data_IF_811109411738
#
_entry.id   IF_811109411738
#
_cell.length_a   1.000
_cell.length_b   1.000
_cell.length_c   1.000
_cell.angle_alpha   90.00
_cell.angle_beta   90.00
_cell.angle_gamma   90.00
#
_symmetry.space_group_name_H-M   'P 1'
#
loop_
_entity.id
_entity.type
_entity.pdbx_description
1 polymer ?
#
# COMPACT_ATOMS: atom_id res chain seq x y z
N UNK A 1 -37.11 -34.12 -33.64
CA UNK A 1 -37.53 -35.06 -34.84
C UNK A 1 -39.31 -35.23 -33.59
N UNK A 2 -39.64 -34.31 -33.86
CA UNK A 2 -41.07 -34.33 -33.38
C UNK A 2 -41.87 -35.25 -34.17
N UNK A 3 -41.98 -36.38 -34.10
CA UNK A 3 -42.97 -37.65 -34.17
C UNK A 3 -44.84 -37.18 -33.88
N UNK A 4 -44.85 -36.03 -34.54
CA UNK A 4 -46.75 -35.46 -34.43
C UNK A 4 -47.67 -36.64 -34.16
N UNK A 5 -48.28 -37.92 -33.27
CA UNK A 5 -48.57 -38.91 -32.82
C UNK A 5 -50.22 -38.92 -32.92
N UNK A 6 -51.08 -37.72 -33.26
CA UNK A 6 -52.21 -37.49 -32.95
C UNK A 6 -52.41 -36.16 -33.97
N UNK A 7 -53.10 -36.24 -35.32
CA UNK A 7 -53.80 -35.27 -35.93
C UNK A 7 -55.33 -35.38 -36.20
N UNK A 8 -56.22 -34.62 -35.74
CA UNK A 8 -57.76 -34.44 -35.78
C UNK A 8 -58.16 -34.21 -37.10
N UNK A 9 -58.11 -35.44 -37.63
CA UNK A 9 -58.75 -35.15 -38.91
C UNK A 9 -60.51 -34.38 -39.27
N UNK A 10 -60.61 -33.57 -40.03
CA UNK A 10 -61.99 -32.97 -40.25
C UNK A 10 -61.91 -33.09 -41.76
N UNK A 11 -62.85 -34.20 -42.30
CA UNK A 11 -63.02 -34.70 -43.63
C UNK A 11 -64.53 -34.43 -43.83
N UNK A 12 -64.92 -33.68 -44.37
CA UNK A 12 -66.14 -34.08 -45.20
C UNK A 12 -65.89 -35.29 -46.17
N UNK A 13 -66.81 -36.34 -45.76
CA UNK A 13 -66.88 -37.62 -46.95
C UNK A 13 -68.10 -36.88 -48.02
N UNK A 14 -67.49 -36.41 -48.97
CA UNK A 14 -68.09 -36.24 -49.93
C UNK A 14 -68.64 -37.62 -51.16
N UNK A 15 -69.83 -38.04 -50.90
CA UNK A 15 -69.78 -39.40 -52.19
C UNK A 15 -70.42 -38.81 -53.17
N UNK A 16 -69.99 -39.20 -54.24
CA UNK A 16 -70.08 -39.39 -55.59
C UNK A 16 -71.24 -40.05 -56.10
N UNK A 17 -72.48 -39.46 -55.73
CA UNK A 17 -73.82 -39.99 -55.86
C UNK A 17 -73.96 -39.75 -57.48
N UNK A 18 -74.44 -40.64 -58.16
CA UNK A 18 -75.28 -40.58 -59.62
C UNK A 18 -76.77 -40.20 -58.71
N UNK A 19 -77.23 -39.49 -59.49
CA UNK A 19 -78.52 -38.86 -58.84
C UNK A 19 -78.35 -37.89 -57.72
N UNK A 20 -79.18 -36.69 -57.92
CA UNK A 20 -78.91 -35.33 -56.97
C UNK A 20 -79.74 -35.48 -55.78
N UNK A 21 -79.02 -35.64 -55.01
CA UNK A 21 -79.31 -35.25 -53.37
C UNK A 21 -78.03 -35.06 -52.45
N UNK A 22 -77.79 -33.29 -52.39
CA UNK A 22 -76.85 -32.88 -51.63
C UNK A 22 -77.56 -33.23 -49.98
N UNK A 23 -76.07 -34.41 -49.58
CA UNK A 23 -76.48 -34.57 -48.01
C UNK A 23 -75.64 -33.98 -47.05
N UNK A 24 -75.90 -33.19 -45.95
CA UNK A 24 -74.99 -32.44 -44.98
C UNK A 24 -73.86 -32.95 -44.65
N UNK A 25 -72.81 -31.90 -44.95
CA UNK A 25 -71.24 -32.62 -44.27
C UNK A 25 -71.30 -32.93 -42.78
N UNK A 26 -71.48 -34.11 -42.40
CA UNK A 26 -70.64 -34.42 -40.75
C UNK A 26 -69.73 -33.80 -40.10
N UNK A 27 -69.74 -32.79 -39.53
CA UNK A 27 -68.38 -32.34 -38.90
C UNK A 27 -67.58 -33.78 -37.96
N UNK A 28 -67.17 -34.10 -38.41
CA UNK A 28 -66.64 -35.27 -37.74
C UNK A 28 -64.94 -35.15 -37.23
N UNK A 29 -64.85 -34.94 -36.25
CA UNK A 29 -63.54 -34.60 -35.61
C UNK A 29 -63.13 -35.79 -34.96
N UNK A 30 -62.28 -36.73 -36.05
CA UNK A 30 -62.08 -37.77 -35.62
C UNK A 30 -60.55 -37.76 -34.87
N UNK A 31 -60.09 -38.41 -34.02
CA UNK A 31 -58.43 -38.07 -33.01
C UNK A 31 -58.17 -39.97 -33.26
N UNK A 32 -57.36 -40.21 -34.47
CA UNK A 32 -56.68 -41.39 -34.93
C UNK A 32 -56.81 -41.93 -35.98
N UNK A 33 -56.37 -43.99 -36.34
CA UNK A 33 -56.49 -44.23 -37.37
C UNK A 33 -57.91 -44.13 -37.59
N UNK A 34 -58.04 -43.60 -39.04
CA UNK A 34 -59.63 -43.92 -39.70
C UNK A 34 -59.66 -45.07 -40.85
N UNK A 35 -60.30 -46.31 -40.35
CA UNK A 35 -60.61 -47.86 -41.27
C UNK A 35 -61.28 -46.81 -42.27
N UNK A 36 -61.59 -47.04 -42.92
CA UNK A 36 -62.44 -47.24 -44.74
C UNK A 36 -62.56 -48.46 -45.10
N UNK A 37 -63.71 -48.87 -44.70
CA UNK A 37 -64.26 -50.32 -46.00
C UNK A 37 -65.15 -50.13 -46.47
N UNK A 38 -64.79 -51.01 -47.74
CA UNK A 38 -65.93 -51.04 -48.63
C UNK A 38 -66.16 -52.35 -48.78
N UNK A 39 -67.24 -52.96 -49.12
CA UNK A 39 -67.41 -54.06 -50.03
C UNK A 39 -68.49 -54.29 -51.21
N UNK A 40 -68.22 -54.73 -52.16
CA UNK A 40 -69.16 -54.44 -53.40
C UNK A 40 -68.68 -55.94 -54.14
N UNK A 41 -69.53 -56.02 -55.18
CA UNK A 41 -69.80 -57.17 -55.90
C UNK A 41 -69.98 -56.75 -57.35
N UNK A 42 -69.12 -57.86 -58.07
CA UNK A 42 -69.39 -57.63 -59.78
C UNK A 42 -69.30 -56.31 -60.32
N UNK A 43 -67.63 -55.74 -60.35
CA UNK A 43 -67.43 -54.63 -61.08
C UNK A 43 -65.65 -54.73 -61.69
N UNK A 44 -65.47 -54.13 -63.37
CA UNK A 44 -64.02 -54.41 -63.77
C UNK A 44 -62.95 -52.97 -63.17
N UNK A 45 -63.56 -51.96 -62.96
CA UNK A 45 -62.36 -51.09 -61.91
C UNK A 45 -63.47 -49.53 -61.12
N UNK A 46 -62.54 -49.86 -60.36
CA UNK A 46 -63.26 -48.59 -59.06
C UNK A 46 -61.97 -47.35 -58.92
N UNK A 47 -61.81 -46.35 -59.13
CA UNK A 47 -61.21 -45.37 -58.46
C UNK A 47 -61.82 -44.74 -57.27
N UNK A 48 -61.63 -44.20 -56.46
CA UNK A 48 -61.80 -43.31 -55.61
C UNK A 48 -60.87 -42.46 -55.15
N UNK A 49 -60.38 -40.91 -54.91
CA UNK A 49 -59.77 -40.34 -54.34
C UNK A 49 -60.29 -39.72 -52.86
N UNK A 50 -59.79 -39.98 -51.96
CA UNK A 50 -59.93 -39.44 -50.83
C UNK A 50 -58.76 -38.51 -50.34
N UNK A 51 -59.12 -37.43 -50.05
CA UNK A 51 -58.66 -36.27 -49.24
C UNK A 51 -58.73 -35.30 -48.12
N UNK A 52 -58.28 -35.70 -46.71
CA UNK A 52 -57.98 -35.10 -45.97
C UNK A 52 -57.58 -34.04 -45.60
N UNK A 53 -58.33 -32.94 -45.24
CA UNK A 53 -57.91 -31.56 -44.20
C UNK A 53 -57.90 -31.95 -43.06
N UNK A 54 -55.87 -31.91 -42.95
CA UNK A 54 -55.49 -31.62 -41.37
C UNK A 54 -55.05 -30.74 -40.45
N UNK A 55 -56.29 -30.86 -39.70
CA UNK A 55 -55.67 -28.97 -38.83
C UNK A 55 -55.24 -30.01 -37.63
N UNK A 56 -54.29 -29.32 -36.75
CA UNK A 56 -53.93 -29.80 -35.59
C UNK A 56 -54.40 -29.06 -34.45
N UNK A 57 -54.70 -29.67 -33.77
CA UNK A 57 -55.47 -29.32 -32.33
C UNK A 57 -54.55 -28.07 -31.36
N UNK A 58 -55.00 -27.09 -31.28
CA UNK A 58 -54.99 -25.97 -30.09
C UNK A 58 -54.41 -26.16 -29.54
N UNK A 59 -54.44 -27.43 -28.53
CA UNK A 59 -54.19 -28.39 -27.38
C UNK A 59 -52.96 -28.23 -27.35
N UNK A 60 -52.73 -29.60 -28.62
CA UNK A 60 -51.17 -30.08 -29.33
C UNK A 60 -50.20 -28.66 -29.18
N UNK A 61 -50.43 -27.57 -29.85
CA UNK A 61 -49.82 -26.58 -30.07
C UNK A 61 -49.21 -25.78 -29.09
N UNK A 62 -50.09 -25.69 -27.67
CA UNK A 62 -50.01 -25.21 -26.62
C UNK A 62 -49.29 -26.08 -25.69
N UNK A 63 -49.14 -27.28 -25.81
CA UNK A 63 -48.14 -28.53 -25.02
C UNK A 63 -47.11 -28.58 -25.70
N UNK A 64 -46.88 -28.21 -26.69
CA UNK A 64 -45.71 -27.78 -27.36
C UNK A 64 -44.75 -26.87 -27.36
N UNK A 65 -45.49 -25.50 -26.97
CA UNK A 65 -45.20 -24.11 -26.92
C UNK A 65 -45.05 -24.26 -25.24
N UNK A 66 -45.23 -24.74 -24.45
CA UNK A 66 -44.84 -25.29 -23.13
C UNK A 66 -43.99 -25.71 -22.72
N UNK A 67 -43.74 -27.12 -23.80
CA UNK A 67 -42.57 -27.94 -23.46
C UNK A 67 -41.49 -27.51 -23.78
N UNK A 68 -40.96 -26.37 -25.22
CA UNK A 68 -40.12 -25.53 -25.80
C UNK A 68 -40.00 -24.46 -24.87
N UNK A 69 -40.63 -23.98 -24.15
CA UNK A 69 -40.73 -23.05 -23.00
C UNK A 69 -39.79 -23.24 -22.18
N UNK A 70 -40.42 -24.14 -21.57
CA UNK A 70 -39.32 -25.14 -20.08
C UNK A 70 -38.15 -25.57 -20.27
N UNK A 71 -38.12 -25.94 -21.37
CA UNK A 71 -36.84 -26.40 -22.12
C UNK A 71 -35.47 -25.05 -22.18
N UNK A 72 -36.14 -23.80 -22.78
CA UNK A 72 -35.53 -22.89 -22.97
C UNK A 72 -35.02 -22.07 -21.87
N UNK A 73 -35.91 -21.81 -21.14
CA UNK A 73 -35.88 -21.81 -19.46
C UNK A 73 -34.93 -22.16 -18.54
N UNK A 74 -34.89 -23.83 -18.77
CA UNK A 74 -33.97 -24.37 -17.87
C UNK A 74 -32.80 -24.09 -18.50
N UNK A 75 -32.49 -23.60 -19.08
CA UNK A 75 -31.41 -23.44 -19.91
C UNK A 75 -30.67 -22.21 -19.68
N UNK A 76 -31.76 -20.99 -19.91
CA UNK A 76 -31.32 -19.96 -19.35
C UNK A 76 -30.93 -19.44 -17.65
N UNK A 77 -31.92 -20.31 -16.86
CA UNK A 77 -31.24 -20.65 -15.48
C UNK A 77 -30.19 -21.04 -15.18
N UNK A 78 -29.77 -22.26 -16.01
CA UNK A 78 -28.23 -22.86 -15.59
C UNK A 78 -27.40 -21.76 -16.30
N UNK A 79 -27.10 -21.08 -17.73
CA UNK A 79 -26.00 -19.95 -17.54
C UNK A 79 -26.51 -18.95 -16.93
N UNK A 80 -27.58 -18.43 -16.04
CA UNK A 80 -27.91 -16.95 -15.38
C UNK A 80 -27.04 -17.54 -13.99
N UNK A 81 -27.26 -18.67 -13.79
CA UNK A 81 -26.18 -19.15 -11.92
C UNK A 81 -25.14 -19.70 -12.63
N UNK A 82 -24.56 -19.68 -13.80
CA UNK A 82 -23.28 -19.99 -14.02
C UNK A 82 -22.17 -18.44 -14.81
N UNK A 83 -23.19 -17.96 -14.79
CA UNK A 83 -23.13 -16.14 -14.71
C UNK A 83 -22.80 -15.64 -13.36
N UNK A 84 -23.51 -15.79 -12.37
CA UNK A 84 -23.67 -14.81 -11.06
C UNK A 84 -22.34 -15.79 -10.22
N UNK A 85 -22.31 -17.25 -10.56
CA UNK A 85 -21.31 -18.00 -9.76
C UNK A 85 -20.04 -17.33 -10.44
N UNK A 86 -19.56 -17.15 -11.79
CA UNK A 86 -18.44 -16.52 -12.38
C UNK A 86 -17.95 -15.01 -11.60
N UNK A 87 -19.12 -14.31 -11.81
CA UNK A 87 -19.39 -12.83 -11.76
C UNK A 87 -18.95 -12.76 -9.86
N UNK A 88 -19.59 -13.53 -9.21
CA UNK A 88 -18.93 -13.30 -7.41
C UNK A 88 -17.68 -13.90 -7.31
N UNK A 89 -16.84 -15.08 -8.06
CA UNK A 89 -16.04 -15.29 -7.92
C UNK A 89 -14.41 -14.29 -8.44
N UNK A 90 -15.02 -13.78 -9.67
CA UNK A 90 -14.26 -12.31 -10.21
C UNK A 90 -14.37 -11.26 -9.28
N UNK A 91 -15.48 -10.82 -8.40
CA UNK A 91 -15.51 -10.14 -7.89
C UNK A 91 -14.93 -10.39 -6.47
N UNK A 92 -14.86 -11.28 -5.49
CA UNK A 92 -14.33 -12.02 -4.66
C UNK A 92 -12.46 -11.76 -4.99
N UNK A 93 -12.34 -12.48 -6.43
CA UNK A 93 -11.03 -12.57 -6.77
C UNK A 93 -10.20 -10.81 -7.02
N UNK A 94 -11.14 -10.18 -7.59
CA UNK A 94 -10.56 -8.60 -7.35
C UNK A 94 -10.68 -8.22 -5.99
N UNK A 95 -11.63 -8.48 -5.23
CA UNK A 95 -11.21 -7.60 -3.94
C UNK A 95 -10.30 -8.22 -3.10
N UNK A 96 -9.34 -9.32 -3.42
CA UNK A 96 -8.57 -10.30 -2.93
C UNK A 96 -7.21 -9.61 -3.38
N UNK A 97 -7.53 -9.31 -4.68
CA UNK A 97 -6.31 -8.62 -5.33
C UNK A 97 -6.28 -6.98 -4.65
N UNK A 98 -7.56 -6.17 -4.74
CA UNK A 98 -7.35 -5.12 -4.22
C UNK A 98 -7.11 -4.73 -3.00
N UNK A 99 -7.06 -5.56 -1.85
CA UNK A 99 -7.14 -5.42 -0.97
C UNK A 99 -5.00 -6.25 -0.58
N UNK A 100 -4.62 -6.81 -1.58
CA UNK A 100 -2.98 -7.09 -1.40
C UNK A 100 -2.70 -6.12 -1.91
N UNK A 101 -3.05 -5.11 -3.13
CA UNK A 101 -2.63 -4.20 -3.42
C UNK A 101 -2.69 -2.48 -2.82
N UNK A 102 -3.76 -2.51 -2.08
CA UNK A 102 -3.93 -1.02 -0.93
C UNK A 102 -2.84 -1.06 -0.14
N UNK A 103 -2.05 -2.38 0.45
CA UNK A 103 -1.08 -2.05 1.37
C UNK A 103 0.09 -1.37 0.42
N UNK A 104 0.65 -1.81 -0.85
CA UNK A 104 1.32 -1.45 -1.29
C UNK A 104 1.20 -0.32 -2.18
N UNK A 105 -0.16 0.18 -2.54
CA UNK A 105 -0.28 1.58 -3.03
C UNK A 105 0.07 2.48 -1.80
N UNK A 106 -0.02 1.82 -0.55
CA UNK A 106 -0.20 3.17 0.72
C UNK A 106 1.36 3.43 0.43
N UNK A 107 2.07 2.48 0.82
CA UNK A 107 3.71 2.94 1.04
C UNK A 107 3.72 3.62 -0.08
N UNK A 108 2.90 3.28 -1.13
CA UNK A 108 3.80 4.01 -2.62
C UNK A 108 3.09 5.27 -2.59
N UNK A 109 2.33 5.73 -2.32
CA UNK A 109 1.45 7.02 -1.67
C UNK A 109 2.71 7.87 -1.16
N UNK A 110 3.18 7.60 -0.02
CA UNK A 110 3.71 8.09 1.08
C UNK A 110 5.19 8.21 0.61
N UNK A 111 5.99 7.55 -0.13
CA UNK A 111 6.89 7.52 -0.95
C UNK A 111 6.98 8.80 -1.85
N UNK A 112 5.85 9.15 -2.60
CA UNK A 112 5.35 9.72 -3.68
C UNK A 112 5.44 11.17 -3.12
N UNK A 113 4.84 11.15 -1.87
CA UNK A 113 4.51 12.66 -1.05
C UNK A 113 5.97 13.09 -1.15
N UNK A 114 6.56 11.99 -0.12
CA UNK A 114 7.80 12.45 0.53
C UNK A 114 8.72 12.76 -0.68
N UNK A 115 9.28 12.30 -1.87
CA UNK A 115 9.53 12.65 -3.05
C UNK A 115 9.63 14.15 -3.46
N UNK A 116 8.02 14.22 -3.52
CA UNK A 116 7.62 15.53 -4.25
C UNK A 116 7.83 16.53 -3.08
N UNK A 117 7.68 16.61 -2.13
CA UNK A 117 7.99 17.32 -0.97
C UNK A 117 9.68 17.65 -1.16
N UNK A 118 10.09 16.89 -1.09
CA UNK A 118 11.76 16.79 -0.98
C UNK A 118 12.12 17.41 -2.14
N UNK A 119 11.66 17.09 -3.69
CA UNK A 119 12.10 18.02 -5.11
C UNK A 119 11.76 19.48 -4.35
N UNK A 120 10.92 20.00 -4.06
CA UNK A 120 9.97 21.37 -3.77
C UNK A 120 10.97 21.71 -3.10
N UNK A 121 10.95 21.18 -2.10
CA UNK A 121 12.42 22.15 -1.06
C UNK A 121 13.87 22.26 -1.19
N UNK A 122 14.29 21.32 -2.13
CA UNK A 122 15.64 21.48 -2.80
C UNK A 122 15.29 22.68 -3.79
N UNK A 123 14.56 22.68 -4.43
CA UNK A 123 14.24 23.58 -6.18
C UNK A 123 14.33 25.07 -4.92
N UNK A 124 13.11 25.07 -3.74
CA UNK A 124 13.83 26.59 -3.00
C UNK A 124 14.26 27.18 -2.88
N UNK A 125 15.39 25.98 -1.95
CA UNK A 125 16.85 26.07 -1.68
C UNK A 125 17.29 26.81 -2.36
N UNK A 126 17.25 26.13 -3.88
CA UNK A 126 18.51 26.51 -4.90
C UNK A 126 17.93 27.94 -5.93
N UNK A 127 16.68 28.35 -4.94
CA UNK A 127 15.82 29.77 -5.85
C UNK A 127 16.97 30.69 -6.52
N UNK A 128 17.77 30.85 -5.68
CA UNK A 128 18.75 31.99 -5.62
C UNK A 128 20.15 31.47 -6.32
N UNK A 129 20.21 30.66 -6.70
CA UNK A 129 21.44 29.46 -7.01
C UNK A 129 21.71 29.73 -8.62
N UNK A 130 23.12 29.93 -9.04
CA UNK A 130 23.09 29.93 -10.41
C UNK A 130 23.35 28.43 -10.67
N UNK A 131 23.31 27.19 -9.74
CA UNK A 131 22.93 26.18 -9.78
C UNK A 131 21.54 25.79 -10.15
N UNK A 132 20.66 25.55 -11.03
CA UNK A 132 19.30 25.19 -11.19
C UNK A 132 18.78 23.24 -10.95
N UNK A 133 18.24 22.97 -10.63
CA UNK A 133 18.06 21.38 -10.89
C UNK A 133 17.68 21.16 -12.70
N UNK A 134 18.51 20.08 -12.93
CA UNK A 134 17.59 19.31 -14.24
C UNK A 134 18.64 19.51 -15.35
N UNK A 135 20.23 20.36 -15.11
CA UNK A 135 21.32 20.32 -15.78
C UNK A 135 21.48 19.55 -16.41
N UNK A 136 21.46 19.59 -18.16
CA UNK A 136 21.79 18.64 -18.81
C UNK A 136 23.33 18.34 -18.97
N UNK A 137 23.58 17.02 -18.60
CA UNK A 137 24.74 17.13 -18.36
C UNK A 137 25.72 15.68 -19.15
N UNK A 138 24.51 15.97 -20.66
CA UNK A 138 24.73 14.38 -21.20
C UNK A 138 24.76 14.96 -22.57
N UNK A 139 25.72 14.43 -23.57
CA UNK A 139 26.02 15.17 -25.37
C UNK A 139 25.65 13.81 -26.15
N UNK A 140 24.59 14.09 -27.24
CA UNK A 140 23.80 13.34 -28.26
C UNK A 140 22.24 12.84 -27.58
N UNK A 141 21.45 12.38 -28.56
CA UNK A 141 19.93 11.62 -28.60
C UNK A 141 20.35 10.23 -29.08
N UNK A 142 21.05 9.37 -29.45
CA UNK A 142 21.34 8.35 -29.72
C UNK A 142 22.18 7.46 -28.54
N UNK A 143 22.11 6.43 -28.54
CA UNK A 143 22.80 5.58 -27.97
C UNK A 143 23.98 5.38 -28.52
N UNK A 144 24.68 5.76 -29.68
CA UNK A 144 25.58 5.71 -30.62
C UNK A 144 26.58 6.79 -30.01
N UNK A 145 25.71 7.78 -29.96
CA UNK A 145 26.33 9.29 -29.85
C UNK A 145 26.34 9.69 -27.91
N UNK A 146 26.02 9.07 -27.60
CA UNK A 146 26.15 9.22 -25.85
C UNK A 146 27.04 9.32 -25.37
N UNK A 147 27.46 10.52 -24.48
CA UNK A 147 28.86 11.22 -24.24
C UNK A 147 28.00 11.87 -23.02
N UNK A 148 28.67 11.69 -21.87
CA UNK A 148 29.18 12.51 -20.47
C UNK A 148 29.88 13.81 -21.00
N UNK A 149 29.26 14.57 -20.52
CA UNK A 149 29.77 16.22 -20.79
C UNK A 149 30.85 16.29 -19.48
N UNK A 150 32.11 16.33 -19.54
CA UNK A 150 32.86 16.13 -18.41
C UNK A 150 33.38 17.27 -18.43
N UNK A 151 33.33 17.91 -17.28
CA UNK A 151 33.61 19.56 -17.22
C UNK A 151 33.82 20.23 -16.13
N UNK A 152 34.34 21.23 -15.07
CA UNK A 152 34.00 22.20 -14.01
C UNK A 152 32.48 21.91 -13.42
N UNK A 153 31.56 22.02 -14.67
CA UNK A 153 29.77 21.92 -14.32
C UNK A 153 29.73 20.93 -14.15
N UNK A 154 30.05 19.89 -14.21
CA UNK A 154 29.58 18.49 -14.10
C UNK A 154 30.24 18.41 -12.52
N UNK A 155 31.19 18.61 -12.15
CA UNK A 155 31.79 18.15 -11.23
C UNK A 155 30.62 19.36 -9.99
N UNK A 156 30.57 20.72 -10.16
CA UNK A 156 30.20 21.51 -9.33
C UNK A 156 28.30 20.96 -8.98
N UNK A 157 28.09 20.24 -10.05
CA UNK A 157 26.57 20.13 -9.95
C UNK A 157 26.43 18.54 -9.45
N UNK A 158 27.21 17.58 -9.62
CA UNK A 158 27.50 16.36 -8.74
C UNK A 158 28.00 16.47 -7.07
N UNK A 159 28.78 17.53 -6.64
CA UNK A 159 29.32 18.16 -5.76
C UNK A 159 27.70 18.72 -4.63
N UNK A 160 26.63 19.54 -5.28
CA UNK A 160 25.72 20.26 -5.14
C UNK A 160 24.52 19.37 -4.66
N UNK A 161 24.13 18.22 -5.53
CA UNK A 161 23.08 17.18 -5.36
C UNK A 161 23.72 16.25 -3.93
N UNK A 162 24.66 15.48 -4.16
CA UNK A 162 25.19 15.05 -3.17
C UNK A 162 25.61 15.61 -2.09
N UNK A 163 25.47 16.83 -1.73
CA UNK A 163 25.52 18.11 -0.41
C UNK A 163 23.68 17.94 -0.28
N UNK A 164 23.38 18.48 -1.04
CA UNK A 164 21.78 18.15 -0.88
C UNK A 164 20.59 16.96 -0.23
N UNK A 165 21.39 16.02 -0.70
CA UNK A 165 21.05 14.28 -0.80
C UNK A 165 21.72 14.04 0.67
N UNK A 166 23.14 14.36 1.10
CA UNK A 166 23.61 13.93 1.77
C UNK A 166 23.33 14.78 3.45
N UNK A 167 23.70 16.16 3.35
CA UNK A 167 23.29 17.22 4.59
C UNK A 167 22.00 16.95 5.20
N UNK A 168 20.85 16.74 4.74
CA UNK A 168 19.84 16.81 5.53
C UNK A 168 18.96 15.15 5.42
N UNK A 169 18.50 15.03 6.80
CA UNK A 169 17.73 13.63 6.97
C UNK A 169 16.59 13.21 6.54
N UNK A 170 16.19 13.20 5.14
CA UNK A 170 14.85 13.27 4.76
C UNK A 170 14.42 11.98 5.01
N UNK A 171 14.72 11.36 5.26
CA UNK A 171 13.85 10.17 5.83
C UNK A 171 13.27 9.99 7.39
N UNK A 172 13.43 11.52 7.92
CA UNK A 172 13.05 11.43 9.15
C UNK A 172 12.07 12.74 8.72
N UNK A 173 11.71 13.72 7.66
CA UNK A 173 10.94 14.89 7.53
C UNK A 173 9.67 15.06 8.24
N UNK A 174 8.99 15.78 8.38
CA UNK A 174 7.86 16.29 9.06
C UNK A 174 7.28 16.86 8.39
N UNK A 175 5.81 16.91 7.83
CA UNK A 175 5.19 17.81 6.71
C UNK A 175 3.87 17.48 7.10
N UNK A 176 2.89 19.01 6.85
CA UNK A 176 1.79 19.36 7.34
C UNK A 176 1.39 19.86 6.31
N UNK A 177 0.35 19.75 5.56
CA UNK A 177 -0.49 20.13 4.50
C UNK A 177 -1.33 21.35 4.80
N UNK A 178 -1.45 22.50 4.24
CA UNK A 178 -2.72 23.27 4.18
C UNK A 178 -3.29 23.18 2.79
N UNK A 179 -4.84 23.41 3.39
CA UNK A 179 -5.44 22.95 2.04
C UNK A 179 -5.35 24.00 0.88
N UNK A 180 -6.56 23.58 0.26
CA UNK A 180 -6.48 24.31 -2.03
C UNK A 180 -6.48 25.48 -1.42
N UNK A 181 -6.91 26.66 -0.70
CA UNK A 181 -7.53 27.91 -0.98
C UNK A 181 -6.16 28.29 -0.72
N UNK A 182 -4.99 27.86 -0.58
CA UNK A 182 -3.31 28.65 -1.01
C UNK A 182 -2.60 28.61 -1.83
N UNK A 183 -3.32 27.87 -3.07
CA UNK A 183 -2.94 27.78 -3.95
C UNK A 183 -3.15 28.69 -5.20
N UNK A 184 -2.83 28.31 -6.56
CA UNK A 184 -3.89 29.26 -7.41
C UNK A 184 -5.00 29.18 -7.29
N UNK A 185 -5.66 30.42 -7.11
CA UNK A 185 -7.03 30.61 -7.52
C UNK A 185 -7.98 29.86 -8.73
N UNK A 186 -6.96 29.91 -9.63
CA UNK A 186 -7.49 28.58 -11.00
C UNK A 186 -7.79 27.27 -10.93
N UNK A 187 -6.88 27.00 -9.95
CA UNK A 187 -6.62 25.49 -9.95
C UNK A 187 -7.85 24.76 -8.72
N UNK A 188 -8.20 26.08 -7.86
CA UNK A 188 -9.29 25.58 -6.45
C UNK A 188 -10.27 24.18 -7.05
N UNK A 189 -10.87 24.63 -8.57
CA UNK A 189 -12.34 23.57 -8.59
C UNK A 189 -11.77 22.06 -8.63
N UNK A 190 -10.64 22.07 -9.56
CA UNK A 190 -9.28 20.64 -9.83
C UNK A 190 -9.03 19.95 -8.11
N UNK A 191 -8.32 20.92 -7.54
CA UNK A 191 -7.73 20.69 -6.18
C UNK A 191 -9.11 19.81 -5.40
N UNK A 192 -9.96 21.06 -5.29
CA UNK A 192 -11.12 20.22 -4.49
C UNK A 192 -12.08 19.18 -4.99
N UNK A 193 -11.92 18.75 -6.28
CA UNK A 193 -12.96 17.56 -6.52
C UNK A 193 -11.66 16.48 -7.01
N UNK A 194 -10.39 16.83 -6.30
CA UNK A 194 -9.41 15.25 -6.65
C UNK A 194 -9.93 14.45 -5.13
N UNK A 195 -10.20 13.33 -5.83
CA UNK A 195 -10.37 12.17 -4.57
C UNK A 195 -9.66 11.27 -4.76
N UNK A 196 -9.32 10.72 -3.66
CA UNK A 196 -8.26 8.92 -3.89
C UNK A 196 -9.20 8.29 -3.16
N UNK A 197 -8.79 7.15 -2.86
CA UNK A 197 -9.30 5.82 -1.50
C UNK A 197 -8.69 6.45 -0.93
N UNK A 198 -7.09 6.78 -0.49
CA UNK A 198 -6.22 6.80 0.79
C UNK A 198 -6.72 8.26 1.43
N UNK A 199 -7.36 8.56 2.57
CA UNK A 199 -7.75 9.79 2.58
C UNK A 199 -6.30 10.20 2.90
N UNK A 200 -5.07 10.31 3.64
CA UNK A 200 -4.43 11.00 3.91
C UNK A 200 -3.45 11.41 2.15
N UNK A 201 -3.27 10.74 1.23
CA UNK A 201 -3.04 11.41 -0.35
C UNK A 201 -4.00 12.24 -0.48
N UNK A 202 -5.45 11.69 -0.85
CA UNK A 202 -6.17 12.65 -1.03
C UNK A 202 -5.87 14.32 -0.48
N UNK A 203 -5.74 14.36 1.14
CA UNK A 203 -4.98 15.91 1.52
C UNK A 203 -3.55 16.46 0.84
N UNK A 204 -2.79 15.20 0.24
CA UNK A 204 -1.85 16.16 -0.31
C UNK A 204 -2.29 16.19 -1.77
N UNK A 205 -3.38 15.93 -3.07
CA UNK A 205 -3.77 16.70 -3.66
C UNK A 205 -4.76 17.49 -3.81
N UNK A 206 -5.37 17.24 -2.50
CA UNK A 206 -6.06 19.01 -2.10
C UNK A 206 -5.44 20.02 -1.51
N UNK A 207 -4.27 19.84 -1.52
CA UNK A 207 -3.30 20.61 -0.62
C UNK A 207 -2.72 21.93 -1.62
N UNK A 208 -3.04 23.04 -1.27
CA UNK A 208 -2.80 24.28 -1.59
C UNK A 208 -0.47 24.38 -1.71
N UNK A 209 -0.48 24.31 -0.28
CA UNK A 209 0.71 24.43 0.11
C UNK A 209 1.31 23.80 1.08
N UNK A 210 2.87 23.41 1.59
CA UNK A 210 2.97 22.36 2.32
C UNK A 210 4.34 22.94 2.85
N UNK A 211 3.94 22.29 4.66
CA UNK A 211 5.18 23.21 5.37
C UNK A 211 5.70 21.80 5.78
N UNK A 212 7.11 22.35 5.87
CA UNK A 212 8.07 20.88 5.93
C UNK A 212 8.87 20.90 6.71
N UNK A 213 9.21 19.64 8.17
CA UNK A 213 10.13 20.32 8.89
C UNK A 213 11.33 19.14 8.62
N UNK A 214 12.81 19.52 7.85
CA UNK A 214 14.14 18.80 7.94
C UNK A 214 14.90 19.28 9.18
N UNK A 215 15.81 17.56 9.34
CA UNK A 215 17.15 17.77 10.84
C UNK A 215 17.85 18.14 9.69
N UNK A 216 19.10 18.74 10.25
CA UNK A 216 20.23 18.75 9.49
C UNK A 216 21.06 17.56 10.09
N UNK A 217 21.61 16.83 9.30
CA UNK A 217 22.80 15.74 9.55
C UNK A 217 23.56 15.94 10.95
N UNK A 218 23.88 15.34 11.76
CA UNK A 218 25.16 16.18 12.42
C UNK A 218 26.42 16.15 11.71
N UNK A 219 26.86 17.17 12.19
CA UNK A 219 28.49 17.57 11.50
C UNK A 219 28.27 18.15 10.04
N UNK A 220 26.82 17.93 9.41
CA UNK A 220 26.79 19.27 8.43
C UNK A 220 26.19 20.18 8.78
N UNK A 221 26.03 21.24 10.05
CA UNK A 221 25.33 22.28 10.56
C UNK A 221 25.96 23.25 9.91
N UNK A 222 27.50 23.27 10.21
CA UNK A 222 28.34 24.41 9.44
C UNK A 222 28.55 24.62 8.07
N UNK A 223 28.34 23.75 7.44
CA UNK A 223 27.96 23.67 5.66
C UNK A 223 26.44 24.16 5.57
N UNK A 224 25.62 23.66 5.91
CA UNK A 224 24.35 23.85 5.35
C UNK A 224 24.12 25.48 5.75
N UNK A 225 24.69 25.95 7.16
CA UNK A 225 24.32 27.15 7.56
C UNK A 225 25.28 28.35 6.47
N UNK A 226 26.77 27.90 6.35
CA UNK A 226 27.41 28.53 5.07
C UNK A 226 26.82 28.86 3.79
N UNK A 227 25.84 27.21 3.07
CA UNK A 227 25.28 27.41 2.47
C UNK A 227 23.92 28.55 1.96
N UNK A 228 22.97 28.30 3.21
CA UNK A 228 21.99 29.46 3.76
C UNK A 228 22.41 30.54 3.64
N UNK A 229 23.47 30.98 3.92
CA UNK A 229 24.14 32.64 4.22
C UNK A 229 24.79 33.06 2.92
N UNK A 230 25.63 32.33 2.19
CA UNK A 230 26.44 32.56 0.86
C UNK A 230 25.50 31.91 -0.57
N UNK A 231 24.82 31.11 -0.50
CA UNK A 231 24.53 30.45 -1.72
C UNK A 231 25.11 29.33 -2.16
N UNK A 232 26.86 29.15 -1.54
CA UNK A 232 27.69 28.16 -2.24
C UNK A 232 27.69 27.07 -1.34
N UNK A 233 28.35 26.38 -1.34
CA UNK A 233 28.80 24.33 -1.17
C UNK A 233 30.16 25.08 -0.44
N UNK A 234 30.55 24.41 0.52
CA UNK A 234 31.72 24.68 1.71
C UNK A 234 32.29 23.14 0.64
N UNK A 235 33.28 23.27 0.07
CA UNK A 235 34.18 22.30 -0.41
C UNK A 235 35.20 21.73 0.87
N UNK A 236 35.21 21.71 1.97
CA UNK A 236 35.82 21.53 3.03
C UNK A 236 37.19 22.86 3.17
N UNK A 237 37.86 22.39 4.86
CA UNK A 237 38.74 23.45 4.95
C UNK A 237 38.37 24.19 6.47
N UNK A 238 39.00 25.20 6.71
CA UNK A 238 38.42 25.70 7.61
C UNK A 238 36.95 26.47 7.60
N UNK A 239 35.96 26.05 8.38
CA UNK A 239 34.85 27.36 8.41
C UNK A 239 34.87 28.38 8.35
N UNK A 240 34.89 29.63 7.05
CA UNK A 240 34.62 30.90 7.14
C UNK A 240 33.98 31.33 8.26
N UNK A 241 34.03 31.49 9.77
CA UNK A 241 33.62 32.33 10.79
C UNK A 241 32.95 33.56 9.75
N UNK A 242 31.70 33.60 9.11
CA UNK A 242 31.31 34.71 8.54
C UNK A 242 31.18 35.58 9.62
N UNK A 243 32.20 36.81 9.58
CA UNK A 243 32.47 37.93 11.31
C UNK A 243 31.59 38.77 10.73
N UNK A 244 30.25 39.18 11.03
CA UNK A 244 29.66 40.10 11.83
C UNK A 244 30.23 40.24 13.67
N UNK A 245 30.86 40.84 14.01
CA UNK A 245 31.64 40.61 15.20
C UNK A 245 30.33 40.74 16.10
N UNK A 246 29.20 41.05 15.53
CA UNK A 246 27.98 41.17 16.96
C UNK A 246 27.03 39.76 16.42
N UNK A 247 27.27 38.52 15.08
CA UNK A 247 26.71 37.75 15.34
C UNK A 247 27.79 36.38 15.53
N UNK A 248 27.47 36.20 16.47
CA UNK A 248 28.28 34.65 17.26
C UNK A 248 27.15 33.53 16.18
N UNK A 249 27.88 32.67 16.02
CA UNK A 249 26.51 31.60 15.00
C UNK A 249 26.38 30.81 15.81
N UNK A 250 24.75 29.94 16.07
CA UNK A 250 23.93 29.07 16.43
C UNK A 250 25.31 28.40 16.72
N UNK A 251 25.80 27.42 15.76
CA UNK A 251 26.57 26.83 15.92
C UNK A 251 28.01 26.77 17.37
N UNK A 252 28.45 28.54 16.90
CA UNK A 252 29.43 28.54 18.57
C UNK A 252 28.75 28.78 19.48
N UNK A 253 26.98 29.21 19.50
CA UNK A 253 26.79 29.15 20.99
C UNK A 253 26.43 27.86 21.38
N UNK A 254 26.42 26.66 20.34
CA UNK A 254 26.30 25.62 20.92
C UNK A 254 27.94 24.87 21.45
N UNK A 255 28.46 25.05 20.84
CA UNK A 255 29.93 25.12 21.65
C UNK A 255 30.18 25.67 22.64
N UNK A 256 30.29 26.42 23.47
CA UNK A 256 30.24 27.52 24.08
C UNK A 256 30.08 26.18 25.38
N UNK A 257 30.63 26.00 25.78
CA UNK A 257 30.33 25.25 27.73
C UNK A 257 28.73 26.10 28.18
N UNK A 258 28.06 25.24 28.60
CA UNK A 258 26.90 25.71 29.63
C UNK A 258 26.91 27.04 30.05
N UNK A 259 28.59 26.77 30.85
CA UNK A 259 28.08 28.07 31.54
C UNK A 259 30.12 28.04 32.61
N UNK A 260 29.98 28.91 32.78
CA UNK A 260 31.83 28.90 33.52
C UNK A 260 31.62 28.34 34.88
N UNK A 261 32.12 27.36 35.15
CA UNK A 261 32.36 26.71 36.98
C UNK A 261 32.60 27.77 37.85
N UNK A 262 31.28 27.53 38.83
CA UNK A 262 31.30 29.09 39.46
C UNK A 262 31.42 28.14 40.97
N UNK A 263 32.31 28.45 41.97
CA UNK A 263 32.45 28.06 43.02
C UNK A 263 33.35 26.53 43.07
N UNK A 264 33.58 25.70 44.33
CA UNK A 264 34.24 24.69 44.30
C UNK A 264 32.92 23.65 44.03
N UNK A 265 33.22 22.37 43.52
CA UNK A 265 32.62 21.29 43.20
C UNK A 265 31.89 20.41 44.29
N UNK A 266 30.80 20.31 44.18
CA UNK A 266 30.56 18.92 45.31
C UNK A 266 29.84 18.08 45.01
N UNK A 267 29.85 16.39 45.51
CA UNK A 267 29.75 15.18 45.19
C UNK A 267 28.10 15.19 45.14
N UNK A 268 27.51 14.39 43.55
CA UNK A 268 26.31 14.10 43.83
C UNK A 268 25.52 12.92 43.58
N UNK A 269 24.97 12.04 44.44
CA UNK A 269 24.99 10.88 44.21
C UNK A 269 23.68 10.31 43.82
N UNK A 270 23.07 10.23 42.81
CA UNK A 270 22.58 9.51 41.81
C UNK A 270 21.81 8.83 41.93
N UNK A 271 20.62 8.02 42.40
CA UNK A 271 20.19 6.31 41.52
C UNK A 271 20.18 5.91 40.77
N UNK A 272 20.72 4.85 40.13
CA UNK A 272 20.81 4.50 38.66
C UNK A 272 20.67 3.36 39.01
N UNK A 273 19.35 2.53 37.78
CA UNK A 273 19.17 1.17 37.32
C UNK A 273 19.94 0.19 36.82
N UNK A 274 21.60 0.49 36.66
CA UNK A 274 21.91 -0.02 36.61
C UNK A 274 22.89 -1.20 37.11
N UNK A 275 22.46 -2.07 36.50
CA UNK A 275 22.74 -3.43 36.83
C UNK A 275 24.79 -4.24 36.69
N UNK A 276 25.23 -4.29 37.30
CA UNK A 276 26.96 -4.79 37.76
C UNK A 276 27.32 -5.90 37.15
N UNK A 277 27.82 -6.13 35.59
CA UNK A 277 28.20 -7.57 35.35
C UNK A 277 29.77 -7.48 36.28
N UNK A 278 29.81 -8.64 36.54
CA UNK A 278 30.98 -8.77 38.04
C UNK A 278 31.93 -9.22 36.59
N UNK A 279 33.37 -8.37 37.23
CA UNK A 279 34.63 -8.73 36.36
C UNK A 279 34.81 -10.29 36.59
N UNK A 280 35.29 -11.04 35.84
CA UNK A 280 35.51 -12.46 34.96
C UNK A 280 34.26 -13.58 34.79
N UNK A 281 33.18 -12.67 34.56
CA UNK A 281 31.52 -13.91 34.29
C UNK A 281 31.78 -13.71 32.78
N UNK A 282 32.44 -13.10 32.36
CA UNK A 282 32.70 -12.93 30.74
C UNK A 282 33.92 -12.77 30.08
N UNK A 283 35.06 -13.52 30.88
CA UNK A 283 36.21 -13.37 29.73
C UNK A 283 36.67 -12.08 30.09
N UNK A 284 35.95 -10.92 30.61
CA UNK A 284 36.39 -9.32 30.54
C UNK A 284 37.71 -9.76 31.72
N UNK A 285 38.81 -9.30 32.10
CA UNK A 285 39.97 -9.02 32.54
C UNK A 285 39.77 -7.63 32.91
N UNK A 286 39.23 -7.44 34.31
CA UNK A 286 39.15 -5.37 34.59
C UNK A 286 39.52 -5.57 36.22
N UNK A 287 40.63 -4.30 36.31
CA UNK A 287 41.20 -4.19 37.64
C UNK A 287 40.21 -3.91 39.31
N UNK A 288 39.24 -3.46 38.26
CA UNK A 288 37.90 -2.55 39.10
C UNK A 288 36.59 -2.57 39.07
N UNK A 289 36.05 -3.00 39.53
CA UNK A 289 34.30 -3.52 38.99
C UNK A 289 33.28 -2.29 38.49
N UNK A 290 33.53 -1.01 38.90
CA UNK A 290 33.40 0.12 38.83
C UNK A 290 34.71 0.92 38.01
N UNK A 291 34.45 1.69 36.90
CA UNK A 291 35.23 2.63 36.54
C UNK A 291 34.63 4.28 37.69
N UNK A 292 36.29 4.70 38.22
CA UNK A 292 36.43 5.86 39.12
C UNK A 292 37.49 7.08 37.84
N UNK A 293 37.37 7.79 38.02
CA UNK A 293 37.81 9.16 37.27
C UNK A 293 38.17 9.53 38.73
N UNK A 294 39.14 9.72 39.11
CA UNK A 294 39.97 10.55 39.81
C UNK A 294 40.12 11.90 39.21
N UNK A 295 39.60 12.99 40.25
CA UNK A 295 40.02 14.45 39.71
C UNK A 295 41.19 14.57 39.91
N UNK A 296 42.24 15.70 39.21
CA UNK A 296 43.73 16.01 39.19
C UNK A 296 43.69 16.61 40.14
N UNK A 297 43.40 17.17 40.71
CA UNK A 297 42.86 18.34 41.24
C UNK A 297 43.36 17.86 43.25
N UNK A 298 43.72 16.82 43.23
CA UNK A 298 43.28 15.74 44.67
C UNK A 298 42.49 16.77 45.81
N UNK A 299 41.52 16.74 45.02
CA UNK A 299 40.11 17.38 46.06
C UNK A 299 40.55 18.84 46.36
N UNK A 300 41.27 19.11 45.51
CA UNK A 300 41.91 20.91 46.40
C UNK A 300 40.60 21.89 45.66
N UNK A 301 39.90 22.05 45.03
CA UNK A 301 38.46 22.51 44.12
C UNK A 301 37.53 22.03 45.01
N UNK A 302 37.30 20.66 45.51
CA UNK A 302 36.00 20.22 46.26
C UNK A 302 35.39 20.94 47.41
N UNK A 303 34.30 20.80 48.06
CA UNK A 303 33.63 21.11 48.91
C UNK A 303 34.04 20.28 49.58
N UNK A 304 33.85 19.53 49.85
CA UNK A 304 33.94 18.19 50.89
C UNK A 304 34.85 17.21 50.58
N UNK A 305 36.66 17.01 50.47
CA UNK A 305 36.95 16.75 49.97
C UNK A 305 37.43 14.64 50.76
N UNK A 306 36.81 15.22 51.78
CA UNK A 306 36.90 13.80 52.77
C UNK A 306 35.87 12.33 51.64
N UNK A 307 34.81 13.17 51.04
CA UNK A 307 33.62 12.10 50.42
C UNK A 307 34.39 11.61 48.82
N UNK A 308 35.92 11.92 48.59
CA UNK A 308 35.99 12.02 47.16
C UNK A 308 36.04 10.63 47.30
N UNK A 309 35.47 9.39 46.43
CA UNK A 309 36.04 7.88 46.23
C UNK A 309 37.49 8.24 45.22
N UNK A 310 38.39 7.76 46.01
CA UNK A 310 39.82 7.38 45.02
C UNK A 310 40.11 5.83 45.03
N UNK A 311 38.91 5.45 45.62
CA UNK A 311 39.58 3.43 45.23
C UNK A 311 37.70 3.35 45.02
N UNK A 312 37.63 2.42 44.45
CA UNK A 312 36.14 1.29 44.27
C UNK A 312 35.59 0.76 45.74
N UNK A 313 34.59 1.20 46.31
CA UNK A 313 34.40 1.00 47.14
C UNK A 313 33.85 -0.99 47.19
N UNK A 314 33.83 -1.57 45.63
CA UNK A 314 33.42 -3.00 45.28
C UNK A 314 34.54 -3.39 44.70
N UNK A 315 35.00 -4.39 45.39
CA UNK A 315 35.70 -5.51 45.11
C UNK A 315 35.63 -6.52 44.54
N UNK A 316 36.30 -6.97 42.97
CA UNK A 316 36.03 -8.26 42.31
C UNK A 316 36.04 -9.48 43.16
N UNK A 317 34.98 -10.02 42.99
CA UNK A 317 34.75 -11.56 43.80
C UNK A 317 35.18 -12.45 42.40
N UNK A 318 35.62 -13.60 42.96
CA UNK A 318 35.69 -14.68 41.71
C UNK A 318 34.18 -15.66 41.72
N UNK A 319 33.39 -14.73 41.12
CA UNK A 319 32.05 -15.59 41.10
C UNK A 319 32.20 -16.61 40.05
N UNK A 320 32.06 -18.04 40.44
CA UNK A 320 32.03 -18.81 39.04
C UNK A 320 30.69 -18.95 38.84
N UNK A 321 29.42 -18.71 38.06
CA UNK A 321 28.37 -18.99 37.57
C UNK A 321 28.29 -20.76 37.82
N UNK A 322 27.94 -20.81 38.25
CA UNK A 322 27.81 -21.91 38.15
C UNK A 322 26.72 -22.54 37.77
N UNK A 323 26.95 -23.64 36.60
CA UNK A 323 25.85 -23.84 35.96
C UNK A 323 25.01 -24.95 36.67
N UNK A 324 23.91 -25.02 36.59
CA UNK A 324 22.53 -25.46 36.80
C UNK A 324 22.61 -26.84 37.60
N UNK A 325 23.13 -27.37 38.94
CA UNK A 325 23.01 -28.60 38.98
C UNK A 325 23.53 -28.73 40.90
N UNK A 326 22.48 -28.34 41.40
CA UNK A 326 21.91 -28.91 42.77
C UNK A 326 22.49 -27.41 44.00
N UNK A 327 21.26 -27.06 44.73
CA UNK A 327 21.33 -26.50 45.76
C UNK A 327 21.22 -24.96 46.22
N UNK A 328 19.59 -24.50 46.45
CA UNK A 328 19.59 -23.11 46.29
C UNK A 328 19.85 -22.66 47.80
N UNK A 329 20.58 -21.52 47.73
CA UNK A 329 21.25 -20.82 48.99
C UNK A 329 19.84 -20.22 49.47
N UNK A 330 18.25 -20.56 49.34
CA UNK A 330 17.60 -19.86 50.31
C UNK A 330 18.06 -20.51 52.10
N UNK A 331 17.80 -20.15 53.01
CA UNK A 331 18.22 -20.21 54.36
C UNK A 331 17.11 -21.06 54.68
N UNK A 332 17.40 -22.14 55.08
CA UNK A 332 15.82 -23.18 55.30
C UNK A 332 16.00 -24.08 56.74
N UNK A 333 15.73 -22.55 57.62
CA UNK A 333 15.76 -23.29 58.94
C UNK A 333 14.81 -21.62 59.54
N UNK A 334 13.92 -21.42 60.72
CA UNK A 334 12.67 -22.49 60.87
C UNK A 334 11.39 -21.63 61.81
N UNK A 335 10.35 -22.17 61.44
CA UNK A 335 9.11 -21.24 61.83
C UNK A 335 8.72 -23.12 62.80
N UNK A 336 8.68 -22.65 63.98
CA UNK A 336 7.83 -24.06 64.58
C UNK A 336 6.33 -23.86 64.88
N UNK A 337 5.31 -25.16 64.85
CA UNK A 337 3.77 -24.35 64.87
C UNK A 337 3.57 -23.86 66.36
N UNK A 338 2.34 -23.86 66.41
CA UNK A 338 1.61 -23.75 67.46
C UNK A 338 0.28 -24.98 66.84
#
# INVERSE_FOLDING_TARGET
>A
MVKFKQIIFKGGLNWISYSGQEYDALDLSLRGSVSVNYVIDEIKTINFWITFYCQTAPEIITDWKKKSFDAIIAKYEEALKAFSDAQTAADEAAADEEAANKEKMSTYYRDMEAEVLKHNCIAYLLQNNDLKLGKGLTLGNTMQSFAVNFGDDLDAYTSLAKFMEQAMEWSIMDYTFYPYYWADSNNWQEMYLSSDLDPLFRNFLQAGMARVIVTVKPGFEDAVNFFMSTGRIWNGGEVPVIGDPMYMSIVEELRQPTGVAQGKYWITRVPTALTILQAKSVGLEMTDALPIFPENDNGENCENPLELETKSAFKPVDAVMQHGGDTSTLPSTIIKPI
#
